data_IF_373949761193
#
_entry.id   IF_373949761193
#
_cell.length_a   1.000
_cell.length_b   1.000
_cell.length_c   1.000
_cell.angle_alpha   90.00
_cell.angle_beta   90.00
_cell.angle_gamma   90.00
#
_symmetry.space_group_name_H-M   'P 1'
#
loop_
_entity.id
_entity.type
_entity.pdbx_description
1 polymer ?
#
# COMPACT_ATOMS: atom_id res chain seq x y z
N UNK A 1 -0.83 10.81 -8.96
CA UNK A 1 -0.35 8.84 -9.33
C UNK A 1 -0.90 8.19 -8.32
N UNK A 2 -1.50 6.88 -8.63
CA UNK A 2 -1.84 5.95 -8.14
C UNK A 2 -1.16 4.66 -7.96
N UNK A 3 -1.94 3.93 -6.87
CA UNK A 3 -1.44 2.61 -7.06
C UNK A 3 -2.02 1.39 -8.48
N UNK A 4 -1.40 0.91 -9.53
CA UNK A 4 -2.45 -0.21 -9.96
C UNK A 4 -1.90 -1.63 -9.94
N UNK A 5 -2.51 -2.38 -9.70
CA UNK A 5 -2.43 -3.90 -9.79
C UNK A 5 -2.91 -4.55 -11.47
N UNK A 6 -2.05 -5.63 -11.89
CA UNK A 6 -1.86 -6.20 -13.08
C UNK A 6 -2.05 -7.54 -12.56
N UNK A 7 -3.03 -8.13 -13.44
CA UNK A 7 -3.50 -9.76 -13.02
C UNK A 7 -2.98 -10.42 -14.19
N UNK A 8 -2.24 -9.99 -15.59
CA UNK A 8 -2.03 -10.79 -16.51
C UNK A 8 -2.80 -10.45 -17.95
N UNK A 9 -4.30 -9.39 -17.34
CA UNK A 9 -5.27 -9.84 -18.22
C UNK A 9 -5.81 -8.09 -18.21
N UNK A 10 -5.88 -7.17 -16.87
CA UNK A 10 -6.66 -6.22 -16.72
C UNK A 10 -5.76 -5.24 -15.22
N UNK A 11 -5.86 -4.03 -15.90
CA UNK A 11 -5.30 -3.30 -14.14
C UNK A 11 -6.94 -2.71 -13.50
N UNK A 12 -6.79 -2.94 -12.55
CA UNK A 12 -7.05 -2.57 -11.12
C UNK A 12 -6.65 -1.16 -10.85
N UNK A 13 -7.35 0.19 -10.54
CA UNK A 13 -6.42 0.83 -9.74
C UNK A 13 -7.23 0.66 -8.07
N UNK A 14 -6.16 0.94 -7.01
CA UNK A 14 -6.63 1.17 -6.09
C UNK A 14 -7.03 2.35 -5.66
N UNK A 15 -8.60 2.68 -5.39
CA UNK A 15 -8.77 4.09 -5.63
C UNK A 15 -8.94 4.70 -3.94
N UNK A 16 -9.24 3.54 -2.70
CA UNK A 16 -9.20 3.69 -1.53
C UNK A 16 -8.20 3.50 -0.22
N UNK A 17 -7.92 4.51 0.55
CA UNK A 17 -7.31 4.37 1.42
C UNK A 17 -6.02 5.21 1.38
N UNK A 18 -5.28 5.46 0.18
CA UNK A 18 -4.16 6.24 -0.04
C UNK A 18 -5.14 7.22 -0.77
N UNK A 19 -5.11 8.50 -0.08
CA UNK A 19 -4.78 9.85 -0.94
C UNK A 19 -3.36 10.19 -1.46
N UNK A 20 -3.21 10.19 -2.23
CA UNK A 20 -2.09 10.88 -2.49
C UNK A 20 -0.83 10.60 -2.26
N UNK A 21 -0.43 9.08 -2.01
CA UNK A 21 0.91 8.89 -0.93
C UNK A 21 2.09 9.45 -2.19
N UNK A 22 3.38 9.75 -1.95
CA UNK A 22 4.31 9.87 -2.39
C UNK A 22 5.19 8.67 -2.18
N UNK A 23 4.61 7.57 -2.94
CA UNK A 23 4.90 6.02 -3.05
C UNK A 23 6.22 5.82 -2.97
N UNK A 24 7.30 5.19 -2.64
CA UNK A 24 8.57 5.41 -2.89
C UNK A 24 9.07 3.58 -3.19
N UNK A 25 8.45 2.96 -2.42
CA UNK A 25 8.39 1.16 -2.44
C UNK A 25 7.29 0.86 -1.95
N UNK A 26 7.27 -0.79 -2.82
CA UNK A 26 6.11 -1.25 -3.02
C UNK A 26 7.19 -2.51 -2.69
N UNK A 27 6.53 -3.58 -1.47
CA UNK A 27 7.32 -5.20 -1.64
C UNK A 27 6.18 -5.98 -1.17
N UNK A 28 5.80 -7.18 -2.00
CA UNK A 28 5.35 -8.52 -2.11
C UNK A 28 6.12 -9.23 -1.10
N UNK A 29 5.18 -10.28 0.05
CA UNK A 29 5.97 -11.04 1.07
C UNK A 29 5.30 -11.98 1.28
N UNK A 30 6.01 -13.16 1.60
CA UNK A 30 6.08 -14.40 1.35
C UNK A 30 4.31 -14.90 1.39
N UNK A 31 3.77 -14.16 2.16
CA UNK A 31 1.74 -13.99 2.52
C UNK A 31 1.17 -13.72 1.25
N UNK A 32 1.70 -13.06 0.37
CA UNK A 32 1.00 -12.68 -0.59
C UNK A 32 0.89 -10.75 -0.12
N UNK A 33 0.88 -10.23 1.16
CA UNK A 33 0.83 -9.30 1.27
C UNK A 33 1.59 -7.62 0.75
N UNK A 34 1.02 -7.08 0.24
CA UNK A 34 1.35 -6.02 -0.35
C UNK A 34 1.74 -4.82 0.35
N UNK A 35 3.21 -4.46 0.86
CA UNK A 35 3.59 -3.48 1.64
C UNK A 35 3.75 -2.35 0.80
N UNK A 36 3.38 -1.00 1.24
CA UNK A 36 3.83 0.27 1.03
C UNK A 36 4.62 1.73 1.72
N UNK A 37 5.39 1.18 1.28
CA UNK A 37 6.42 2.81 2.20
C UNK A 37 6.28 3.93 1.02
N UNK A 38 6.06 4.59 1.76
CA UNK A 38 5.61 6.47 1.56
C UNK A 38 6.40 7.33 2.19
N UNK A 39 6.80 8.48 1.45
CA UNK A 39 8.09 9.55 1.94
C UNK A 39 7.74 9.58 2.96
N UNK A 40 6.43 10.48 3.12
CA UNK A 40 6.18 11.49 4.60
C UNK A 40 4.54 10.95 5.59
N UNK A 41 3.99 9.41 4.64
CA UNK A 41 2.96 8.91 5.58
C UNK A 41 3.11 7.75 6.00
N UNK A 42 4.63 7.48 5.76
CA UNK A 42 5.24 5.95 7.06
C UNK A 42 4.45 4.39 5.81
N UNK A 43 4.27 3.81 6.66
CA UNK A 43 4.29 2.00 6.06
C UNK A 43 2.74 1.91 5.99
N UNK A 44 2.37 1.48 4.59
CA UNK A 44 1.12 0.39 4.85
C UNK A 44 1.15 -0.59 4.53
N UNK A 45 0.04 -1.84 5.07
CA UNK A 45 -0.26 -2.75 4.28
C UNK A 45 -1.59 -2.87 3.65
N UNK A 46 -1.71 -3.48 2.37
CA UNK A 46 -2.59 -3.55 1.74
C UNK A 46 -3.05 -5.23 2.02
N UNK A 47 -4.69 -5.61 2.54
CA UNK A 47 -4.46 -6.88 3.07
C UNK A 47 -5.88 -7.71 1.96
N UNK A 48 -5.50 -6.82 0.61
CA UNK A 48 -6.48 -7.63 -0.18
C UNK A 48 -7.38 -6.89 -0.87
N UNK A 49 -7.95 -5.71 0.73
CA UNK A 49 -9.35 -4.74 0.30
C UNK A 49 -8.97 -3.40 0.83
N UNK A 50 -7.91 -3.00 1.76
CA UNK A 50 -8.21 -1.90 1.75
C UNK A 50 -6.59 -1.64 2.54
N UNK A 51 -5.88 -0.64 2.35
CA UNK A 51 -4.77 -0.06 3.10
C UNK A 51 -4.75 0.23 5.04
N UNK A 52 -4.20 -0.29 5.71
CA UNK A 52 -3.68 -0.26 6.79
C UNK A 52 -2.28 0.04 7.43
N UNK A 53 -2.62 1.62 8.11
CA UNK A 53 -1.09 2.52 7.95
C UNK A 53 -0.79 1.61 9.42
N UNK A 54 0.36 0.91 9.45
CA UNK A 54 1.83 0.49 10.10
C UNK A 54 2.53 0.84 10.57
N UNK A 55 2.39 2.61 10.20
CA UNK A 55 3.61 3.69 11.06
C UNK A 55 2.83 4.12 12.56
N UNK A 56 2.06 3.95 13.24
CA UNK A 56 2.16 4.14 14.48
C UNK A 56 2.35 3.27 15.10
N UNK A 57 3.68 3.93 15.32
CA UNK A 57 4.72 3.70 16.76
C UNK A 57 3.64 4.54 17.74
N UNK A 58 2.77 3.77 18.72
CA UNK A 58 3.09 4.24 19.92
C UNK A 58 3.67 4.22 21.10
N UNK A 59 4.34 5.23 20.94
CA UNK A 59 5.21 5.57 22.42
C UNK A 59 4.29 5.51 23.94
N UNK A 60 4.93 4.38 24.10
CA UNK A 60 3.88 4.18 25.89
C UNK A 60 3.83 5.52 26.66
#
# INVERSE_FOLDING_TARGET
>A
LGLSHYDGKSFTLFKDGLSNPDIWTILEDKAGNIWVGTREMGLYLFDGKKFINYSEYKPN
#
